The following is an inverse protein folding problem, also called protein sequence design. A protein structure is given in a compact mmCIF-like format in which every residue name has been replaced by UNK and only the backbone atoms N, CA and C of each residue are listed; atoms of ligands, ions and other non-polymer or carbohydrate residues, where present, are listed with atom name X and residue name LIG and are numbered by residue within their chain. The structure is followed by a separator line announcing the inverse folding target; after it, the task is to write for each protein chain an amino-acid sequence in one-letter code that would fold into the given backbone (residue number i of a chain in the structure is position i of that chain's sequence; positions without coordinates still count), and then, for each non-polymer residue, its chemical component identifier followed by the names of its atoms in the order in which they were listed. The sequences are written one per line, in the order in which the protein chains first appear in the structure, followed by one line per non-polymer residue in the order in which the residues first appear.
data_IF_251422717395
#
_entry.id   IF_251422717395
#
_cell.length_a   1.000
_cell.length_b   1.000
_cell.length_c   1.000
_cell.angle_alpha   90.00
_cell.angle_beta   90.00
_cell.angle_gamma   90.00
#
_symmetry.space_group_name_H-M   'P 1'
#
loop_
_entity.id
_entity.type
_entity.pdbx_description
1 polymer ?
#
# COMPACT_ATOMS: atom_id res chain seq x y z
N UNK A 1 6.77 -27.12 6.93
CA UNK A 1 6.50 -25.52 6.93
C UNK A 1 7.38 -24.59 7.56
N UNK A 2 7.79 -24.38 8.67
CA UNK A 2 8.62 -23.59 9.06
C UNK A 2 10.00 -23.02 8.38
N UNK A 3 10.86 -24.30 7.91
CA UNK A 3 11.92 -24.30 6.70
C UNK A 3 11.08 -22.76 5.39
N UNK A 4 10.07 -23.82 4.82
CA UNK A 4 9.68 -23.20 3.61
C UNK A 4 9.34 -21.11 4.00
N UNK A 5 8.70 -20.77 4.82
CA UNK A 5 8.44 -19.90 5.35
C UNK A 5 9.87 -18.90 5.57
N UNK A 6 10.46 -19.40 6.13
CA UNK A 6 11.94 -18.45 5.99
C UNK A 6 12.32 -18.40 4.89
N UNK A 7 12.68 -19.14 4.15
CA UNK A 7 13.18 -19.52 2.76
C UNK A 7 12.07 -18.11 1.86
N UNK A 8 11.01 -18.53 1.76
CA UNK A 8 10.29 -18.00 1.26
C UNK A 8 10.28 -15.82 1.41
N UNK A 9 10.73 -15.86 2.85
CA UNK A 9 10.75 -14.38 2.75
C UNK A 9 11.86 -13.78 2.58
N UNK A 10 12.99 -14.63 2.56
CA UNK A 10 14.66 -14.47 2.48
C UNK A 10 14.59 -14.20 1.22
N UNK A 11 13.84 -15.20 0.09
CA UNK A 11 14.17 -15.19 -1.16
C UNK A 11 13.02 -13.79 -1.87
N UNK A 12 11.67 -13.16 -1.03
CA UNK A 12 11.31 -11.87 -1.49
C UNK A 12 12.12 -10.97 -1.02
N UNK A 13 13.01 -10.61 0.05
CA UNK A 13 13.75 -9.47 0.61
C UNK A 13 14.91 -9.60 -0.36
N UNK A 14 15.29 -10.22 -0.84
CA UNK A 14 16.69 -10.14 -2.05
C UNK A 14 16.38 -10.55 -3.13
N UNK A 15 14.82 -10.31 -3.80
CA UNK A 15 14.18 -10.41 -4.64
C UNK A 15 14.82 -11.21 -6.10
N UNK A 16 15.20 -12.70 -5.11
CA UNK A 16 15.65 -14.00 -6.09
C UNK A 16 14.54 -14.44 -6.46
N UNK A 17 13.51 -14.08 -6.52
CA UNK A 17 12.23 -14.30 -6.92
C UNK A 17 11.72 -14.05 -8.54
N UNK A 18 12.31 -12.34 -8.64
CA UNK A 18 11.63 -11.65 -9.33
C UNK A 18 12.95 -11.30 -11.08
N UNK A 19 12.04 -11.41 -11.92
CA UNK A 19 12.12 -12.27 -13.78
C UNK A 19 13.30 -11.76 -13.83
N UNK A 20 14.08 -10.83 -13.55
CA UNK A 20 15.53 -10.34 -13.88
C UNK A 20 16.77 -12.55 -13.68
N UNK A 21 15.83 -12.93 -12.48
CA UNK A 21 16.68 -13.69 -11.42
C UNK A 21 16.20 -15.59 -12.19
N UNK A 22 14.71 -15.03 -12.36
CA UNK A 22 14.66 -16.73 -12.34
C UNK A 22 13.76 -16.59 -14.35
N UNK A 23 13.84 -15.52 -14.76
CA UNK A 23 13.19 -15.29 -16.48
C UNK A 23 11.42 -15.14 -16.35
N UNK A 24 10.60 -15.39 -17.41
CA UNK A 24 9.61 -14.71 -17.26
C UNK A 24 8.66 -16.23 -17.21
N UNK A 25 8.83 -16.80 -15.66
CA UNK A 25 7.89 -18.19 -15.57
C UNK A 25 7.10 -17.83 -16.09
N UNK A 26 5.79 -17.14 -15.50
CA UNK A 26 4.73 -17.50 -16.03
C UNK A 26 4.12 -17.14 -17.72
N UNK A 27 4.82 -16.52 -18.18
CA UNK A 27 4.66 -16.54 -19.61
C UNK A 27 5.37 -17.57 -20.27
N UNK A 28 6.80 -18.14 -19.84
CA UNK A 28 7.11 -19.44 -20.57
C UNK A 28 6.43 -20.30 -20.61
N UNK A 29 5.72 -21.16 -19.08
CA UNK A 29 4.88 -22.01 -18.84
C UNK A 29 3.43 -21.94 -19.53
N UNK A 30 2.75 -20.58 -19.92
CA UNK A 30 1.77 -20.83 -21.02
C UNK A 30 2.72 -20.95 -21.77
N UNK A 31 3.45 -20.51 -22.54
CA UNK A 31 4.39 -20.91 -24.06
C UNK A 31 4.47 -22.33 -24.06
N UNK A 32 4.70 -23.10 -23.10
CA UNK A 32 5.31 -24.43 -23.05
C UNK A 32 4.15 -25.18 -22.85
N UNK A 33 3.07 -25.00 -22.25
CA UNK A 33 1.51 -25.76 -22.28
C UNK A 33 2.18 -27.01 -21.92
N UNK A 34 2.80 -27.59 -20.46
CA UNK A 34 3.45 -28.80 -20.39
C UNK A 34 2.31 -29.60 -19.62
N UNK A 35 1.85 -30.74 -19.98
CA UNK A 35 0.91 -31.41 -19.36
C UNK A 35 1.67 -32.55 -18.15
N UNK A 36 3.20 -32.36 -17.85
CA UNK A 36 3.75 -32.80 -16.65
C UNK A 36 4.70 -31.87 -16.43
N UNK A 37 5.10 -32.24 -14.84
CA UNK A 37 6.39 -31.46 -14.35
C UNK A 37 8.12 -31.36 -15.18
N UNK A 38 8.11 -32.78 -15.64
CA UNK A 38 8.82 -32.73 -16.43
C UNK A 38 9.11 -32.38 -17.62
N UNK A 39 8.18 -31.98 -18.41
CA UNK A 39 8.45 -31.51 -19.59
C UNK A 39 8.53 -29.52 -19.27
N UNK A 40 7.72 -29.30 -18.04
CA UNK A 40 7.98 -27.95 -17.69
C UNK A 40 9.31 -27.80 -17.16
N UNK A 41 9.95 -28.97 -16.49
CA UNK A 41 11.42 -28.89 -16.28
C UNK A 41 12.60 -28.38 -17.50
N UNK A 42 12.46 -29.77 -18.16
CA UNK A 42 13.12 -29.88 -19.70
C UNK A 42 13.35 -28.33 -20.01
N UNK A 43 12.07 -27.89 -20.58
CA UNK A 43 11.68 -26.67 -21.52
C UNK A 43 12.27 -25.17 -20.49
N UNK A 44 11.91 -25.45 -18.93
CA UNK A 44 12.25 -24.31 -18.12
C UNK A 44 13.95 -24.17 -18.44
N UNK A 45 14.52 -25.05 -17.96
CA UNK A 45 15.98 -25.40 -18.27
C UNK A 45 16.76 -25.44 -19.20
N UNK A 46 16.28 -25.81 -20.06
CA UNK A 46 16.46 -25.67 -22.01
C UNK A 46 16.89 -24.25 -22.41
N UNK A 47 15.32 -23.50 -22.15
CA UNK A 47 14.94 -22.29 -23.04
C UNK A 47 15.12 -21.12 -21.88
N UNK A 48 14.74 -20.85 -20.71
CA UNK A 48 14.73 -19.85 -19.32
C UNK A 48 15.65 -19.46 -18.83
N UNK A 49 16.26 -20.56 -18.00
CA UNK A 49 17.23 -20.23 -17.12
C UNK A 49 18.16 -22.15 -16.89
N UNK A 50 19.65 -21.85 -16.98
CA UNK A 50 19.70 -23.24 -16.55
C UNK A 50 20.02 -23.55 -15.20
N UNK A 51 20.14 -25.46 -15.42
CA UNK A 51 20.17 -25.62 -13.89
C UNK A 51 20.86 -25.44 -12.61
N UNK A 52 21.97 -24.84 -13.71
CA UNK A 52 23.19 -24.69 -12.63
C UNK A 52 23.15 -22.85 -11.88
N UNK A 53 22.62 -21.93 -12.84
CA UNK A 53 21.91 -21.01 -12.75
C UNK A 53 21.03 -20.78 -11.63
N UNK A 54 19.59 -21.79 -12.14
CA UNK A 54 19.03 -21.69 -10.22
C UNK A 54 19.91 -22.55 -9.01
N UNK A 55 20.33 -23.18 -9.25
CA UNK A 55 21.20 -24.14 -8.27
C UNK A 55 22.00 -22.95 -7.73
N UNK A 56 22.65 -22.13 -8.37
CA UNK A 56 23.51 -21.03 -8.09
C UNK A 56 23.07 -20.30 -6.92
N UNK A 57 21.59 -19.85 -7.85
CA UNK A 57 20.54 -18.67 -7.22
C UNK A 57 20.22 -19.37 -5.57
N UNK A 58 19.96 -20.59 -5.23
CA UNK A 58 19.68 -21.53 -3.95
C UNK A 58 21.02 -20.97 -3.13
N UNK A 59 22.32 -21.45 -3.59
CA UNK A 59 23.79 -20.90 -3.12
C UNK A 59 23.94 -19.84 -2.73
N UNK A 60 23.16 -18.73 -3.29
CA UNK A 60 23.24 -17.16 -2.68
C UNK A 60 22.28 -17.03 -1.64
N UNK A 61 21.06 -17.91 -1.89
CA UNK A 61 19.81 -17.75 -0.76
C UNK A 61 20.43 -18.40 0.31
N UNK A 62 21.14 -19.24 0.37
CA UNK A 62 21.81 -19.72 1.45
C UNK A 62 22.80 -18.92 2.24
N UNK A 63 23.88 -18.28 1.69
CA UNK A 63 24.42 -17.20 1.98
C UNK A 63 24.04 -16.02 3.00
N UNK A 64 23.07 -15.63 1.88
CA UNK A 64 21.88 -14.23 2.81
C UNK A 64 21.57 -14.74 3.61
N UNK A 65 21.18 -15.87 4.11
CA UNK A 65 20.27 -15.99 5.11
C UNK A 65 21.42 -16.43 6.44
N UNK A 66 22.65 -17.16 6.35
CA UNK A 66 23.33 -17.59 6.99
C UNK A 66 24.69 -16.54 7.42
N UNK A 67 24.90 -15.45 6.21
CA UNK A 67 25.70 -14.42 6.74
C UNK A 67 25.07 -13.15 7.23
N UNK A 68 23.61 -12.77 6.57
CA UNK A 68 22.90 -11.33 6.83
C UNK A 68 21.75 -11.59 7.78
N UNK A 69 20.92 -12.49 7.29
CA UNK A 69 19.60 -13.05 8.34
C UNK A 69 19.83 -13.07 9.51
N UNK A 70 21.13 -14.38 9.62
CA UNK A 70 21.43 -15.23 11.20
C UNK A 70 22.12 -13.93 11.51
N UNK A 71 22.54 -12.89 11.55
CA UNK A 71 23.36 -12.59 12.27
C UNK A 71 22.88 -11.16 12.52
N UNK A 72 21.98 -10.35 11.63
CA UNK A 72 20.87 -9.01 12.27
C UNK A 72 19.87 -9.99 13.70
N UNK A 73 19.51 -11.19 13.06
CA UNK A 73 18.68 -11.90 14.32
C UNK A 73 19.39 -11.91 15.45
N UNK A 74 20.36 -12.22 15.53
CA UNK A 74 21.43 -12.54 16.71
C UNK A 74 21.80 -11.28 17.66
N UNK A 75 21.22 -10.11 16.71
CA UNK A 75 21.65 -8.89 17.51
C UNK A 75 20.73 -8.08 17.88
N UNK A 76 19.09 -8.48 17.71
CA UNK A 76 18.08 -8.78 18.36
C UNK A 76 18.06 -8.88 20.05
N UNK A 77 17.83 -7.68 20.69
CA UNK A 77 17.54 -8.19 21.75
C UNK A 77 15.87 -8.42 22.89
N UNK A 78 15.78 -8.43 23.44
CA UNK A 78 14.52 -8.58 23.51
C UNK A 78 13.47 -7.06 24.37
N UNK A 79 14.36 -6.16 24.34
CA UNK A 79 14.26 -4.54 24.19
C UNK A 79 13.62 -4.00 22.61
N UNK A 80 14.61 -4.08 21.74
CA UNK A 80 14.28 -4.04 20.76
C UNK A 80 12.80 -4.22 20.23
N UNK A 81 12.88 -5.39 20.61
CA UNK A 81 10.77 -5.96 20.05
C UNK A 81 10.11 -5.30 21.39
N UNK A 82 10.42 -5.24 22.35
CA UNK A 82 9.41 -4.04 23.20
C UNK A 82 9.66 -3.00 22.62
N UNK A 83 10.14 -2.00 22.39
CA UNK A 83 10.34 -0.52 21.61
C UNK A 83 9.38 -0.55 20.38
N UNK A 84 10.17 -1.42 19.06
CA UNK A 84 9.21 -1.72 18.29
C UNK A 84 7.76 -2.09 18.33
N UNK A 85 7.27 -2.80 19.31
CA UNK A 85 5.99 -2.81 19.34
C UNK A 85 4.92 -1.75 20.27
N UNK A 86 6.23 -1.16 20.96
CA UNK A 86 5.63 0.36 21.84
C UNK A 86 5.34 1.32 20.76
N UNK A 87 6.19 1.35 19.60
CA UNK A 87 6.39 2.41 18.80
C UNK A 87 5.52 1.84 17.71
N UNK A 88 5.09 0.64 17.17
CA UNK A 88 4.16 0.35 16.15
C UNK A 88 2.57 0.66 16.69
N UNK A 89 2.44 0.34 18.13
CA UNK A 89 1.01 0.38 18.95
C UNK A 89 0.83 1.74 19.22
N UNK A 90 1.74 2.45 20.08
CA UNK A 90 1.52 3.99 20.47
C UNK A 90 2.01 4.98 20.11
N UNK A 91 3.11 4.80 19.22
CA UNK A 91 3.74 6.31 18.05
C UNK A 91 3.01 5.79 17.23
N UNK A 92 2.54 5.03 16.19
CA UNK A 92 2.09 5.57 14.64
C UNK A 92 0.37 5.51 15.08
N UNK A 93 0.07 4.89 16.10
CA UNK A 93 -1.23 5.17 16.23
C UNK A 93 -1.58 6.53 16.56
N UNK A 94 -0.85 7.38 17.54
CA UNK A 94 -0.93 8.83 17.66
C UNK A 94 -0.50 10.05 16.83
N UNK A 95 0.53 9.18 15.55
CA UNK A 95 0.55 10.06 14.59
C UNK A 95 -0.26 10.13 13.82
N UNK A 96 -1.22 9.00 13.34
CA UNK A 96 -2.20 8.47 12.57
C UNK A 96 -3.46 9.63 13.39
N UNK A 97 -3.59 9.50 14.84
CA UNK A 97 -4.79 10.67 15.09
C UNK A 97 -4.43 12.21 14.91
N UNK A 98 -3.02 12.31 15.22
CA UNK A 98 -2.50 13.81 15.04
C UNK A 98 -3.15 13.88 13.60
N UNK A 99 -2.59 13.39 12.42
CA UNK A 99 -2.84 13.50 10.81
C UNK A 99 -4.38 13.77 11.12
N UNK A 100 -5.36 12.95 11.70
CA UNK A 100 -6.91 13.07 11.55
C UNK A 100 -7.16 14.12 12.28
N UNK A 101 -6.46 14.99 13.54
CA UNK A 101 -7.01 15.98 13.88
C UNK A 101 -6.59 17.18 13.29
N UNK A 102 -5.67 16.99 12.63
CA UNK A 102 -5.26 18.37 11.73
C UNK A 102 -5.18 18.50 10.15
N UNK A 103 -5.34 17.61 9.81
CA UNK A 103 -5.65 17.33 7.92
C UNK A 103 -7.33 17.13 7.96
N UNK A 104 -8.00 16.60 8.65
CA UNK A 104 -9.11 16.25 8.75
C UNK A 104 -10.70 17.47 9.19
N UNK A 105 -10.15 17.48 10.93
CA UNK A 105 -10.33 18.70 11.49
C UNK A 105 -10.16 19.82 11.35
N UNK A 106 -8.59 19.93 11.73
CA UNK A 106 -8.42 21.10 11.22
C UNK A 106 -8.29 21.90 10.01
N UNK A 107 -8.11 21.52 9.19
CA UNK A 107 -8.14 21.95 7.47
C UNK A 107 -9.14 21.66 6.86
N UNK A 108 -9.49 20.65 6.42
CA UNK A 108 -10.85 20.10 5.44
C UNK A 108 -11.81 20.64 5.98
N UNK A 109 -12.33 19.85 7.40
CA UNK A 109 -13.55 20.56 7.98
C UNK A 109 -14.30 22.29 8.01
N UNK A 110 -12.91 22.89 8.20
CA UNK A 110 -13.26 24.26 8.49
C UNK A 110 -13.20 24.72 6.87
N UNK A 111 -12.58 24.71 6.17
CA UNK A 111 -12.34 25.43 4.49
C UNK A 111 -13.35 24.94 4.12
N UNK A 112 -14.08 23.65 4.33
CA UNK A 112 -15.16 23.18 3.61
C UNK A 112 -16.77 23.67 4.05
N UNK A 113 -16.73 24.05 5.48
CA UNK A 113 -17.89 24.71 6.62
C UNK A 113 -18.86 23.81 6.60
N UNK A 114 -18.42 22.27 6.70
CA UNK A 114 -19.15 21.30 6.82
C UNK A 114 -18.66 20.28 7.83
N UNK A 115 -19.73 19.21 8.66
CA UNK A 115 -19.16 18.27 9.15
C UNK A 115 -18.68 17.12 8.77
N UNK A 116 -17.55 16.52 9.13
CA UNK A 116 -16.47 15.39 8.50
C UNK A 116 -16.87 14.09 9.84
N UNK A 117 -16.91 13.10 9.23
CA UNK A 117 -17.02 11.98 10.04
C UNK A 117 -16.14 10.92 9.84
N UNK A 118 -15.75 10.18 10.77
CA UNK A 118 -15.24 9.24 10.60
C UNK A 118 -16.01 7.58 9.81
N UNK A 119 -15.54 7.12 9.05
CA UNK A 119 -16.46 6.06 8.11
C UNK A 119 -16.14 4.95 9.07
N UNK A 120 -17.02 3.83 8.82
CA UNK A 120 -17.75 2.66 9.51
C UNK A 120 -16.17 2.02 8.90
N UNK A 121 -16.06 0.85 9.83
CA UNK A 121 -14.65 0.14 9.40
C UNK A 121 -15.07 -0.82 8.33
N UNK A 122 -16.08 -1.33 8.20
CA UNK A 122 -17.05 -1.74 6.59
C UNK A 122 -16.28 -0.96 5.20
N UNK A 123 -16.47 0.53 5.67
CA UNK A 123 -16.76 1.40 4.71
C UNK A 123 -15.03 1.25 4.21
N UNK A 124 -14.20 1.71 5.36
CA UNK A 124 -12.38 1.46 5.15
C UNK A 124 -12.51 0.57 4.24
N UNK A 125 -12.76 -0.77 4.48
CA UNK A 125 -12.75 -2.17 3.80
C UNK A 125 -12.98 -2.55 2.28
N UNK A 126 -14.38 -2.12 2.61
CA UNK A 126 -15.13 -2.42 0.74
C UNK A 126 -14.20 -1.49 0.00
N UNK A 127 -14.69 0.05 0.67
CA UNK A 127 -14.50 1.05 -0.17
C UNK A 127 -12.82 2.06 -0.34
N UNK A 128 -12.24 1.57 1.05
CA UNK A 128 -11.36 2.68 0.46
C UNK A 128 -11.72 4.03 1.26
N UNK A 129 -12.52 4.52 1.94
CA UNK A 129 -13.05 5.18 2.56
C UNK A 129 -12.49 5.52 4.02
N UNK A 130 -12.07 6.11 4.65
CA UNK A 130 -11.18 6.41 6.17
C UNK A 130 -12.57 7.81 6.86
N UNK A 131 -13.20 8.72 6.16
CA UNK A 131 -13.83 9.40 7.03
C UNK A 131 -15.39 9.73 5.18
N UNK A 132 -16.33 10.05 6.14
CA UNK A 132 -17.44 11.10 5.04
C UNK A 132 -17.67 12.27 4.97
N UNK A 133 -18.61 13.06 4.37
CA UNK A 133 -19.30 14.26 4.49
C UNK A 133 -21.27 13.53 4.25
N UNK A 134 -22.08 13.70 5.07
CA UNK A 134 -23.31 13.21 5.18
C UNK A 134 -23.81 14.98 4.19
N UNK A 135 -24.46 14.56 3.13
CA UNK A 135 -25.69 15.42 2.37
C UNK A 135 -26.73 15.25 2.02
N UNK A 136 -27.55 15.40 2.44
CA UNK A 136 -29.03 14.45 2.98
C UNK A 136 -28.97 13.29 3.04
N UNK A 137 -29.68 12.48 2.06
CA UNK A 137 -29.10 10.98 1.70
C UNK A 137 -28.34 10.40 1.24
N UNK A 138 -27.23 11.12 1.08
CA UNK A 138 -25.92 10.96 0.06
C UNK A 138 -24.78 11.09 0.59
N UNK A 139 -23.52 10.51 0.25
CA UNK A 139 -22.28 10.68 0.66
C UNK A 139 -21.16 10.80 0.33
N UNK A 140 -20.16 11.58 0.61
CA UNK A 140 -19.26 12.00 -0.05
C UNK A 140 -17.82 11.02 0.55
N UNK A 141 -17.06 10.71 -0.10
CA UNK A 141 -16.07 9.55 0.87
C UNK A 141 -14.90 10.79 0.32
N UNK A 142 -13.88 10.18 1.66
CA UNK A 142 -12.50 10.58 1.64
C UNK A 142 -11.49 9.20 2.15
N UNK A 143 -10.52 9.74 1.45
CA UNK A 143 -9.19 8.82 2.02
C UNK A 143 -8.25 9.33 2.19
N UNK A 144 -7.52 9.34 2.96
CA UNK A 144 -6.62 10.26 4.17
C UNK A 144 -5.02 9.45 2.91
N UNK A 145 -4.10 9.62 2.54
CA UNK A 145 -2.84 9.05 2.10
C UNK A 145 -1.82 9.94 3.03
N UNK A 146 -1.28 9.29 3.91
CA UNK A 146 -0.22 10.37 3.86
C UNK A 146 1.04 10.26 2.79
N UNK A 147 1.88 10.81 2.37
CA UNK A 147 3.15 10.63 1.37
C UNK A 147 4.69 11.41 2.39
N UNK A 148 5.36 10.84 1.89
CA UNK A 148 6.35 11.29 2.19
C UNK A 148 7.46 12.08 1.22
N UNK A 149 7.92 12.97 1.80
CA UNK A 149 8.64 13.61 0.53
C UNK A 149 10.02 13.32 1.18
N UNK A 150 11.02 12.51 0.20
CA UNK A 150 12.35 12.33 0.60
C UNK A 150 12.54 12.84 -0.45
N UNK A 151 14.03 14.14 0.23
CA UNK A 151 14.54 15.48 -0.32
C UNK A 151 13.57 16.07 -1.00
N UNK A 152 12.34 16.13 -0.83
CA UNK A 152 11.86 17.46 -1.39
C UNK A 152 10.57 16.91 -3.07
N UNK A 153 10.95 15.73 -3.06
CA UNK A 153 10.61 14.87 -4.37
C UNK A 153 9.67 13.87 -3.34
N UNK A 154 7.99 13.90 -3.91
CA UNK A 154 7.10 13.25 -3.80
C UNK A 154 7.35 11.59 -4.54
N UNK A 155 6.99 10.82 -4.42
CA UNK A 155 6.78 9.44 -4.80
C UNK A 155 5.61 9.60 -5.34
N UNK A 156 5.57 10.45 -7.09
CA UNK A 156 3.90 10.06 -7.71
C UNK A 156 3.70 8.61 -8.14
N UNK A 157 4.73 7.87 -8.52
CA UNK A 157 3.85 6.59 -9.21
C UNK A 157 3.44 5.70 -8.06
N UNK A 158 4.33 5.32 -6.98
CA UNK A 158 3.48 4.78 -6.30
C UNK A 158 1.78 5.40 -5.85
N UNK A 159 1.61 6.60 -5.96
CA UNK A 159 0.13 6.93 -5.71
C UNK A 159 -0.31 6.80 -6.82
N UNK A 160 -0.39 6.80 -8.27
CA UNK A 160 -0.79 6.60 -8.91
C UNK A 160 -1.48 4.92 -9.46
N UNK A 161 -0.41 4.00 -8.69
CA UNK A 161 -0.60 2.57 -8.98
C UNK A 161 -1.68 2.21 -7.95
N UNK A 162 -1.77 3.08 -6.83
CA UNK A 162 -2.34 2.53 -5.92
C UNK A 162 -4.38 3.11 -6.28
N UNK A 163 -3.84 4.49 -6.67
CA UNK A 163 -5.18 5.15 -6.99
C UNK A 163 -6.02 4.29 -7.93
N UNK A 164 -5.43 3.64 -9.55
CA UNK A 164 -5.94 2.76 -9.96
C UNK A 164 -6.71 1.53 -9.79
N UNK A 165 -6.01 1.06 -8.92
CA UNK A 165 -6.73 -0.20 -8.32
C UNK A 165 -8.04 0.13 -7.41
N UNK A 166 -7.80 1.38 -6.88
CA UNK A 166 -9.00 1.46 -5.89
C UNK A 166 -9.66 1.99 -6.48
N UNK A 167 -9.59 2.34 -7.96
CA UNK A 167 -10.87 3.27 -8.80
C UNK A 167 -12.46 2.33 -8.58
N UNK A 168 -12.26 1.11 -8.48
CA UNK A 168 -13.14 0.18 -9.19
C UNK A 168 -13.88 0.01 -7.59
N UNK A 169 -13.80 0.27 -6.25
CA UNK A 169 -14.16 0.43 -5.27
C UNK A 169 -14.75 1.70 -4.69
N UNK A 170 -14.01 2.75 -5.00
CA UNK A 170 -14.61 4.06 -5.03
C UNK A 170 -15.93 4.31 -6.51
N UNK A 171 -15.78 3.73 -7.49
CA UNK A 171 -17.38 3.87 -8.29
C UNK A 171 -18.30 3.07 -7.34
N UNK A 172 -17.86 1.77 -7.14
CA UNK A 172 -18.98 1.04 -6.43
C UNK A 172 -19.41 1.82 -5.02
N UNK A 173 -18.56 2.69 -4.38
CA UNK A 173 -18.79 3.53 -3.14
C UNK A 173 -20.08 4.52 -3.57
N UNK A 174 -19.81 5.37 -4.88
CA UNK A 174 -20.95 6.58 -5.57
C UNK A 174 -21.96 5.78 -6.03
N UNK A 175 -22.12 4.45 -6.24
CA UNK A 175 -23.17 3.88 -6.82
C UNK A 175 -24.04 3.41 -5.45
N UNK A 176 -23.46 3.52 -4.62
CA UNK A 176 -24.27 2.91 -3.39
C UNK A 176 -24.65 4.04 -2.60
N UNK A 177 -23.88 4.99 -2.77
CA UNK A 177 -24.34 6.07 -1.63
C UNK A 177 -24.37 7.65 -2.16
N UNK A 178 -24.15 7.40 -3.55
CA UNK A 178 -24.18 8.46 -4.52
C UNK A 178 -23.03 9.76 -5.00
N UNK A 179 -22.25 10.07 -3.62
CA UNK A 179 -21.54 10.78 -3.85
C UNK A 179 -20.03 10.02 -4.59
N UNK A 180 -19.17 11.42 -4.65
CA UNK A 180 -17.72 10.83 -4.58
C UNK A 180 -16.83 10.28 -3.75
N UNK A 181 -15.30 9.47 -4.24
CA UNK A 181 -14.74 9.09 -3.68
C UNK A 181 -13.31 10.34 -3.82
N UNK A 182 -13.02 11.29 -2.70
CA UNK A 182 -11.90 11.90 -2.66
C UNK A 182 -10.34 11.64 -2.11
N UNK A 183 -9.15 11.65 -2.75
CA UNK A 183 -7.86 11.44 -1.95
C UNK A 183 -7.50 12.77 -2.05
N UNK A 184 -7.25 12.70 -0.22
CA UNK A 184 -6.14 13.79 0.25
C UNK A 184 -4.65 13.25 0.80
N UNK A 185 -3.84 13.52 -0.07
CA UNK A 185 -2.63 14.21 0.40
C UNK A 185 -2.18 14.39 1.15
N UNK A 186 -1.67 14.05 2.65
CA UNK A 186 -1.16 14.45 4.20
C UNK A 186 0.29 14.99 4.16
N UNK A 187 1.15 15.84 3.84
CA UNK A 187 2.51 15.82 4.08
C UNK A 187 2.39 16.10 5.18
N UNK A 188 3.99 15.95 5.65
CA UNK A 188 4.37 16.63 7.15
C UNK A 188 5.46 17.51 6.68
N UNK A 189 5.60 18.80 6.96
CA UNK A 189 5.82 20.09 6.71
C UNK A 189 6.51 20.95 7.73
N UNK A 190 7.80 20.75 7.77
CA UNK A 190 8.60 21.05 9.04
C UNK A 190 7.42 20.91 10.49
N UNK A 191 7.42 19.48 10.66
CA UNK A 191 6.42 18.98 11.83
C UNK A 191 5.05 19.68 11.94
N UNK A 192 4.67 20.24 10.37
CA UNK A 192 2.77 20.39 10.81
C UNK A 192 2.73 19.50 9.31
N UNK A 193 1.19 19.19 9.97
CA UNK A 193 0.43 18.09 8.69
C UNK A 193 -0.39 19.13 7.61
N UNK A 194 0.25 19.04 6.67
CA UNK A 194 -0.39 20.11 5.34
C UNK A 194 -1.26 19.54 4.15
N UNK A 195 -2.17 19.63 3.57
CA UNK A 195 -2.80 18.58 2.34
C UNK A 195 -1.94 19.46 0.78
N UNK A 196 -1.63 18.39 0.62
CA UNK A 196 -0.71 18.67 -0.49
C UNK A 196 -1.34 19.33 -2.22
N UNK A 197 -2.76 18.26 -1.94
CA UNK A 197 -3.17 18.70 -3.39
C UNK A 197 -4.42 19.30 -2.82
N UNK A 198 -4.01 20.91 -2.81
CA UNK A 198 -4.55 21.87 -2.22
C UNK A 198 -6.52 21.98 -2.59
N UNK A 199 -6.37 21.80 -4.32
CA UNK A 199 -6.52 22.18 -5.42
C UNK A 199 -8.38 21.16 -4.89
N UNK A 200 -7.91 20.09 -4.58
CA UNK A 200 -9.14 18.64 -3.78
C UNK A 200 -9.88 19.77 -3.07
N UNK A 201 -10.27 20.73 -2.59
CA UNK A 201 -10.80 20.88 -1.53
C UNK A 201 -12.15 21.98 -2.48
N UNK A 202 -11.51 22.74 -3.61
CA UNK A 202 -12.58 22.66 -4.37
C UNK A 202 -13.70 22.26 -5.07
N UNK A 203 -12.66 20.80 -5.38
CA UNK A 203 -13.55 19.28 -6.18
C UNK A 203 -14.73 19.05 -5.14
N UNK A 204 -13.92 19.50 -3.54
CA UNK A 204 -15.26 18.37 -2.62
C UNK A 204 -16.32 19.87 -2.81
N UNK A 205 -15.95 20.94 -2.77
CA UNK A 205 -16.99 21.79 -2.71
C UNK A 205 -18.03 21.85 -4.03
N UNK A 206 -17.76 21.61 -4.68
CA UNK A 206 -18.65 21.33 -5.86
C UNK A 206 -19.40 20.51 -6.03
N UNK A 207 -19.01 18.76 -5.70
CA UNK A 207 -19.47 17.94 -5.37
C UNK A 207 -20.35 18.47 -4.51
N UNK A 208 -20.48 18.95 -3.27
CA UNK A 208 -21.01 19.28 -2.11
C UNK A 208 -22.16 20.34 -2.76
N UNK A 209 -21.97 20.94 -3.45
CA UNK A 209 -22.87 22.17 -4.29
C UNK A 209 -24.21 20.86 -5.31
N UNK A 210 -23.16 20.55 -6.28
CA UNK A 210 -24.15 19.72 -6.85
C UNK A 210 -25.24 18.65 -6.20
N UNK A 211 -24.70 17.88 -4.44
CA UNK A 211 -25.61 17.14 -4.25
C UNK A 211 -26.41 17.87 -3.19
N UNK A 212 -26.40 18.99 -3.29
CA UNK A 212 -27.50 19.72 -2.25
C UNK A 212 -28.72 19.66 -3.33
N UNK A 213 -28.60 20.40 -4.58
CA UNK A 213 -29.13 20.78 -5.65
C UNK A 213 -29.77 19.38 -6.19
N UNK A 214 -29.35 17.93 -5.92
CA UNK A 214 -30.00 16.74 -6.56
C UNK A 214 -30.88 16.21 -5.49
#
# INVERSE_FOLDING_TARGET
MAKEWILNQAMNRFQFNFKRNVGPTSESIRNCAPKTINEWREYYFSKVKTKDHIEALGRKLFIKITEVIQSEVIELTEQDCIDYMIQMVIDRTFDGYQTEITTVYGILQKELDVKIEPAPDEWDRLFNVDFFIKIKEKYIGLQIKPVTSTGGTIQLPEIFKEKMIQEETHKKFTEVFGGKVFYIYSVKVSDKKEIYNKEIIEAINEEIKKLQTS
#
